data_IF_704690890622
#
_entry.id   IF_704690890622
#
_cell.length_a   1.000
_cell.length_b   1.000
_cell.length_c   1.000
_cell.angle_alpha   90.00
_cell.angle_beta   90.00
_cell.angle_gamma   90.00
#
_symmetry.space_group_name_H-M   'P 1'
#
loop_
_entity.id
_entity.type
_entity.pdbx_description
1 polymer ?
#
# COMPACT_ATOMS: atom_id res chain seq x y z
N UNK A 1 3.64 14.13 -3.79
CA UNK A 1 3.35 12.70 -3.15
C UNK A 1 2.38 12.11 -4.09
N UNK A 2 2.41 11.03 -4.80
CA UNK A 2 1.33 10.65 -5.78
C UNK A 2 -0.33 10.13 -4.21
N UNK A 3 -1.21 10.45 -5.28
CA UNK A 3 -2.26 10.07 -4.03
C UNK A 3 -1.62 8.72 -3.93
N UNK A 4 -1.97 8.09 -3.16
CA UNK A 4 -2.20 6.47 -2.58
C UNK A 4 -3.32 5.95 -3.47
N UNK A 5 -4.12 6.21 -3.50
CA UNK A 5 -5.47 6.04 -3.73
C UNK A 5 -4.98 5.86 -5.93
N UNK A 6 -4.43 6.55 -6.14
CA UNK A 6 -3.89 7.05 -7.50
C UNK A 6 -3.26 6.09 -7.76
N UNK A 7 -2.05 6.07 -7.32
CA UNK A 7 -1.47 4.77 -7.44
C UNK A 7 -1.97 3.41 -7.41
N UNK A 8 -2.83 3.13 -6.57
CA UNK A 8 -3.34 1.59 -6.51
C UNK A 8 -4.16 1.62 -7.81
N UNK A 9 -4.91 2.41 -8.39
CA UNK A 9 -6.11 2.45 -9.31
C UNK A 9 -4.79 2.66 -10.98
N UNK A 10 -3.73 2.87 -10.65
CA UNK A 10 -2.54 3.12 -11.92
C UNK A 10 -2.20 1.35 -11.79
N UNK A 11 -1.47 1.31 -10.35
CA UNK A 11 -0.97 0.20 -10.73
C UNK A 11 -1.83 -1.30 -11.17
N UNK A 12 -3.39 -0.88 -10.82
CA UNK A 12 -4.82 -2.25 -11.17
C UNK A 12 -4.83 -1.90 -12.41
N UNK A 13 -4.51 -0.73 -13.05
CA UNK A 13 -4.85 -0.34 -14.46
C UNK A 13 -3.91 -1.18 -15.53
N UNK A 14 -2.65 -1.22 -14.81
CA UNK A 14 -1.29 -1.19 -15.42
C UNK A 14 -1.15 -3.07 -15.54
N UNK A 15 -1.88 -3.62 -14.89
CA UNK A 15 -1.48 -5.00 -14.12
C UNK A 15 -2.85 -5.62 -15.08
N UNK A 16 -3.97 -4.98 -15.84
CA UNK A 16 -5.24 -4.92 -16.15
C UNK A 16 -6.13 -6.22 -14.87
N UNK A 17 -6.16 -5.52 -14.21
CA UNK A 17 -6.63 -6.40 -12.94
C UNK A 17 -8.23 -5.28 -13.62
N UNK A 18 -9.39 -6.50 -12.72
CA UNK A 18 -10.49 -5.81 -12.51
C UNK A 18 -10.83 -5.50 -11.02
N UNK A 19 -11.77 -4.44 -11.06
CA UNK A 19 -12.25 -4.69 -9.14
C UNK A 19 -12.58 -5.60 -8.25
N UNK A 20 -13.11 -6.72 -9.17
CA UNK A 20 -13.63 -7.75 -8.65
C UNK A 20 -12.44 -8.90 -8.50
N UNK A 21 -11.52 -9.22 -9.60
CA UNK A 21 -9.84 -9.67 -8.96
C UNK A 21 -9.51 -8.55 -7.62
N UNK A 22 -9.40 -7.76 -7.62
CA UNK A 22 -8.59 -7.12 -6.79
C UNK A 22 -9.47 -6.73 -5.49
N UNK A 23 -10.94 -6.60 -5.61
CA UNK A 23 -11.62 -7.23 -4.14
C UNK A 23 -11.54 -8.53 -3.66
N UNK A 24 -11.17 -9.73 -4.40
CA UNK A 24 -11.45 -10.79 -4.11
C UNK A 24 -10.18 -10.90 -2.96
N UNK A 25 -8.81 -10.84 -3.99
CA UNK A 25 -7.48 -11.18 -3.30
C UNK A 25 -7.17 -10.01 -1.92
N UNK A 26 -7.86 -9.05 -1.60
CA UNK A 26 -8.05 -8.42 -0.77
C UNK A 26 -8.94 -8.52 -0.09
N UNK A 27 -9.83 -9.51 -0.13
CA UNK A 27 -11.27 -10.21 0.81
C UNK A 27 -11.92 -9.05 1.59
N UNK A 28 -12.26 -8.69 0.20
CA UNK A 28 -13.22 -7.78 -0.29
C UNK A 28 -14.62 -7.98 -0.67
N UNK A 29 -15.44 -6.81 -0.95
CA UNK A 29 -16.67 -7.04 -1.93
C UNK A 29 -16.09 -5.61 -2.87
N UNK A 30 -16.45 -5.92 -4.34
CA UNK A 30 -16.28 -5.13 -5.27
C UNK A 30 -16.77 -3.52 -4.74
N UNK A 31 -17.89 -3.56 -4.93
CA UNK A 31 -18.71 -2.37 -4.17
C UNK A 31 -17.99 -1.59 -3.52
N UNK A 32 -17.88 -2.08 -2.54
CA UNK A 32 -16.93 -1.62 -0.88
C UNK A 32 -15.08 -1.22 -1.76
N UNK A 33 -14.82 -1.75 -2.27
CA UNK A 33 -13.40 -1.45 -3.11
C UNK A 33 -13.80 -0.10 -3.42
N UNK A 34 -14.51 -0.47 -4.69
CA UNK A 34 -15.10 0.61 -6.00
C UNK A 34 -15.38 1.90 -4.77
N UNK A 35 -16.40 1.90 -3.58
CA UNK A 35 -16.06 2.99 -2.73
C UNK A 35 -14.97 3.34 -2.30
N UNK A 36 -14.42 2.55 -1.57
CA UNK A 36 -13.16 3.44 -1.21
C UNK A 36 -11.99 4.16 -2.11
N UNK A 37 -11.76 3.59 -3.06
CA UNK A 37 -11.02 4.01 -4.63
C UNK A 37 -11.39 5.44 -5.09
N UNK A 38 -13.17 5.29 -5.41
CA UNK A 38 -13.94 6.34 -6.14
C UNK A 38 -14.46 7.42 -5.31
N UNK A 39 -15.74 6.65 -4.20
CA UNK A 39 -16.10 8.19 -3.31
C UNK A 39 -15.23 8.94 -2.78
N UNK A 40 -14.80 9.95 -2.09
CA UNK A 40 -13.77 11.06 -2.16
C UNK A 40 -13.58 10.71 0.03
N UNK A 41 -13.09 9.43 -0.20
CA UNK A 41 -13.40 8.57 1.21
C UNK A 41 -11.20 8.65 1.31
N UNK A 42 -11.41 9.05 2.38
CA UNK A 42 -9.32 8.63 2.87
C UNK A 42 -9.60 7.48 3.19
N UNK A 43 -9.23 6.24 2.88
CA UNK A 43 -9.05 5.06 3.19
C UNK A 43 -8.44 4.72 4.36
N UNK A 44 -9.03 4.06 5.64
CA UNK A 44 -8.21 3.53 6.53
C UNK A 44 -6.86 2.71 5.95
N UNK A 45 -5.76 3.15 7.11
CA UNK A 45 -4.61 2.60 6.98
C UNK A 45 -4.67 0.58 6.62
N UNK A 46 -5.51 0.44 7.39
CA UNK A 46 -5.25 -1.19 7.19
C UNK A 46 -6.01 -1.73 5.99
N UNK A 47 -7.25 -0.90 5.15
CA UNK A 47 -7.49 -0.83 4.00
C UNK A 47 -6.50 -1.26 2.82
N UNK A 48 -5.82 0.23 3.32
CA UNK A 48 -4.68 0.09 1.92
C UNK A 48 -3.33 -0.78 2.08
N UNK A 49 -3.30 -0.92 3.49
CA UNK A 49 -1.88 -2.12 3.48
C UNK A 49 -2.92 -3.57 2.79
N UNK A 50 -3.96 -3.59 2.98
CA UNK A 50 -5.01 -4.92 2.69
C UNK A 50 -4.92 -5.31 1.13
N UNK A 51 -5.17 -4.09 0.49
CA UNK A 51 -5.06 -3.52 -1.03
C UNK A 51 -3.67 -3.82 -1.74
N UNK A 52 -2.84 -3.25 -1.08
CA UNK A 52 -1.29 -3.10 -1.52
C UNK A 52 -1.22 -4.43 -1.37
N UNK A 53 -1.08 -5.38 -0.47
CA UNK A 53 -0.80 -7.07 -0.01
C UNK A 53 -1.62 -7.73 -1.45
N UNK A 54 -2.96 -7.54 -1.93
CA UNK A 54 -3.37 -7.80 -2.94
C UNK A 54 -3.10 -7.50 -4.57
N UNK A 55 -2.08 -6.47 -4.53
CA UNK A 55 -1.51 -5.80 -5.62
C UNK A 55 0.37 -6.58 -5.26
N UNK A 56 0.40 -7.54 -4.52
CA UNK A 56 1.66 -8.17 -4.57
C UNK A 56 2.78 -6.73 -3.93
N UNK A 57 2.65 -5.74 -3.21
CA UNK A 57 3.20 -4.53 -2.48
C UNK A 57 3.11 -5.14 -0.73
N UNK A 58 4.58 -5.00 -0.28
CA UNK A 58 4.79 -4.97 1.14
C UNK A 58 4.78 -3.16 1.45
N UNK A 59 3.84 -2.64 2.16
CA UNK A 59 3.87 -1.23 3.06
C UNK A 59 5.34 -1.54 3.81
N UNK A 60 6.09 -0.93 4.00
CA UNK A 60 7.84 -0.92 4.66
C UNK A 60 7.64 0.30 5.25
N UNK A 61 8.00 0.28 6.74
CA UNK A 61 8.85 1.59 7.49
C UNK A 61 10.04 1.49 7.12
N UNK A 62 10.97 2.84 6.65
CA UNK A 62 12.16 3.48 6.22
C UNK A 62 12.47 4.23 7.15
N UNK A 63 13.77 4.36 7.64
CA UNK A 63 14.10 5.11 8.59
C UNK A 63 14.66 6.48 7.46
N UNK A 64 14.95 7.85 8.12
CA UNK A 64 15.33 8.90 6.90
C UNK A 64 16.74 8.82 7.91
N UNK A 65 17.97 9.09 7.78
CA UNK A 65 19.38 9.49 8.05
C UNK A 65 19.25 10.55 9.19
N UNK A 66 20.05 9.04 10.12
CA UNK A 66 19.84 10.00 11.20
C UNK A 66 18.65 10.06 12.44
N UNK A 67 17.72 9.40 11.66
CA UNK A 67 16.04 8.65 13.07
C UNK A 67 16.38 7.00 13.63
N UNK A 68 16.58 6.78 15.03
CA UNK A 68 16.51 5.73 15.56
C UNK A 68 15.81 4.79 14.76
N UNK A 69 16.45 3.19 15.26
CA UNK A 69 15.57 2.18 14.58
C UNK A 69 14.65 1.99 15.30
N UNK A 70 12.81 1.88 14.76
CA UNK A 70 11.92 2.18 16.24
C UNK A 70 11.59 0.40 16.20
N UNK A 71 12.16 -0.34 15.54
CA UNK A 71 12.18 -1.43 16.08
C UNK A 71 10.94 -2.75 15.18
N UNK A 72 11.28 -3.33 14.90
CA UNK A 72 9.82 -4.08 14.64
C UNK A 72 8.70 -4.41 15.08
N UNK A 73 9.07 -5.05 16.28
CA UNK A 73 7.38 -4.76 16.99
C UNK A 73 6.58 -3.31 17.57
N UNK A 74 8.18 -2.53 17.68
CA UNK A 74 7.34 -1.31 18.12
C UNK A 74 5.97 -0.60 16.66
N UNK A 75 6.72 -0.93 15.49
CA UNK A 75 5.95 -0.75 14.05
C UNK A 75 4.87 -1.87 14.19
N UNK A 76 4.81 -3.01 14.26
CA UNK A 76 3.56 -4.08 14.52
C UNK A 76 2.57 -3.24 15.62
N UNK A 77 2.95 -3.31 16.84
CA UNK A 77 2.31 -2.51 18.07
C UNK A 77 1.41 -1.23 17.40
N UNK A 78 2.58 -0.26 16.60
CA UNK A 78 1.39 0.83 16.11
C UNK A 78 0.98 0.22 15.27
N UNK A 79 0.88 -0.33 14.27
CA UNK A 79 0.07 -1.00 12.86
C UNK A 79 -1.23 -1.54 13.53
N UNK A 80 -1.32 -2.64 14.35
CA UNK A 80 -2.41 -2.73 15.07
C UNK A 80 -3.18 -1.57 16.00
N UNK A 81 -2.84 -0.83 16.84
CA UNK A 81 -3.04 0.48 17.25
C UNK A 81 -3.93 1.09 15.98
N UNK A 82 -3.27 1.62 15.21
CA UNK A 82 -4.20 2.27 13.85
C UNK A 82 -5.23 1.98 13.00
N UNK A 83 -5.18 0.40 13.26
CA UNK A 83 -5.85 -0.39 12.63
C UNK A 83 -7.75 -0.53 13.40
N UNK A 84 -7.17 -0.76 14.85
CA UNK A 84 -8.10 -0.54 15.99
C UNK A 84 -8.48 0.50 15.79
N UNK A 85 -8.34 2.06 15.79
CA UNK A 85 -8.52 3.52 15.80
C UNK A 85 -8.92 3.89 14.04
N UNK A 86 -8.89 2.86 12.80
CA UNK A 86 -9.25 2.93 11.79
C UNK A 86 -8.48 4.03 11.11
N UNK A 87 -7.43 4.69 11.94
CA UNK A 87 -6.62 5.44 11.26
C UNK A 87 -6.37 5.60 9.77
N UNK A 88 -6.85 7.29 9.17
CA UNK A 88 -6.62 7.38 7.63
C UNK A 88 -4.85 7.30 7.57
N UNK A 89 -4.97 6.23 6.21
CA UNK A 89 -3.53 6.38 5.76
C UNK A 89 -2.60 7.64 5.76
N UNK A 90 -3.22 8.74 5.50
CA UNK A 90 -2.89 9.78 4.83
C UNK A 90 -1.93 10.25 6.21
N UNK A 91 -2.95 10.32 7.57
CA UNK A 91 -2.61 10.91 8.48
C UNK A 91 -1.72 9.64 9.11
N UNK A 92 -1.43 8.63 9.41
CA UNK A 92 -0.37 7.33 9.82
C UNK A 92 0.99 7.73 8.68
N UNK A 93 0.85 8.44 7.52
CA UNK A 93 1.71 8.76 6.66
C UNK A 93 2.72 10.03 7.36
N UNK A 94 1.56 10.93 7.38
CA UNK A 94 2.31 11.91 8.31
C UNK A 94 2.97 12.49 9.60
N UNK A 95 2.47 11.12 10.45
CA UNK A 95 2.98 10.87 11.61
C UNK A 95 4.14 10.26 11.57
N UNK A 96 4.61 9.63 10.30
CA UNK A 96 5.95 8.25 10.06
C UNK A 96 6.69 9.59 9.81
N UNK A 97 6.42 10.53 8.81
CA UNK A 97 7.15 11.80 8.41
C UNK A 97 7.76 12.38 9.33
N UNK A 98 6.82 12.76 10.14
CA UNK A 98 6.97 13.64 11.48
C UNK A 98 8.28 13.54 12.01
N UNK A 99 8.25 12.08 12.29
CA UNK A 99 9.13 11.06 13.27
C UNK A 99 10.54 10.32 12.70
N UNK A 100 10.43 11.23 11.50
CA UNK A 100 11.67 11.22 10.64
C UNK A 100 11.74 9.35 9.93
N UNK A 101 10.64 9.03 9.49
CA UNK A 101 10.67 7.74 8.75
C UNK A 101 9.61 7.87 7.19
N UNK A 102 9.73 7.09 6.77
CA UNK A 102 8.70 7.23 5.14
C UNK A 102 7.85 5.64 5.26
N UNK A 103 6.75 5.73 4.67
CA UNK A 103 6.31 4.61 4.23
C UNK A 103 6.37 4.51 2.42
N UNK A 104 7.31 3.63 2.46
CA UNK A 104 7.83 2.52 0.97
C UNK A 104 7.08 1.59 1.13
N UNK A 105 6.91 1.57 -0.59
CA UNK A 105 6.48 0.43 -1.35
C UNK A 105 7.49 -0.13 -1.80
N UNK A 106 7.50 -1.79 -1.96
CA UNK A 106 8.45 -2.38 -1.93
C UNK A 106 7.74 -3.69 -2.49
N UNK A 107 7.86 -3.80 -3.72
CA UNK A 107 6.96 -5.15 -4.46
C UNK A 107 7.71 -6.18 -4.61
N UNK A 108 6.54 -7.46 -4.58
CA UNK A 108 7.40 -8.37 -4.20
C UNK A 108 7.77 -8.89 -6.18
N UNK A 109 7.02 -8.14 -7.09
CA UNK A 109 8.11 -8.72 -8.31
C UNK A 109 9.25 -8.05 -8.59
N UNK A 110 10.79 -8.68 -8.21
CA UNK A 110 11.53 -8.56 -8.49
C UNK A 110 11.93 -9.48 -9.96
N UNK A 111 12.27 -8.03 -10.99
CA UNK A 111 12.82 -9.11 -11.70
C UNK A 111 12.51 -9.95 -12.96
N UNK A 112 11.62 -10.48 -12.79
CA UNK A 112 10.66 -10.94 -13.99
C UNK A 112 10.54 -10.68 -15.09
N UNK A 113 10.02 -9.38 -15.54
CA UNK A 113 9.48 -8.76 -16.95
C UNK A 113 10.84 -7.96 -17.38
N UNK A 114 11.93 -8.00 -16.53
CA UNK A 114 12.66 -7.19 -17.43
C UNK A 114 13.47 -7.70 -18.35
N UNK A 115 13.40 -8.98 -18.71
CA UNK A 115 14.09 -10.18 -19.40
C UNK A 115 13.29 -10.74 -20.21
N UNK A 116 12.17 -10.81 -20.30
CA UNK A 116 11.12 -10.72 -21.83
C UNK A 116 11.10 -9.58 -22.98
N UNK A 117 11.79 -8.85 -23.20
CA UNK A 117 12.48 -7.93 -24.08
C UNK A 117 13.67 -8.22 -24.23
N UNK A 118 14.28 -9.53 -24.69
CA UNK A 118 15.42 -9.76 -25.68
C UNK A 118 14.72 -10.69 -26.86
N UNK A 119 14.53 -9.93 -28.00
CA UNK A 119 14.19 -10.57 -28.94
C UNK A 119 14.36 -12.22 -29.64
N UNK A 120 13.54 -12.82 -29.79
CA UNK A 120 13.17 -14.44 -30.74
C UNK A 120 12.36 -14.22 -31.35
N UNK A 121 12.27 -13.15 -32.56
CA UNK A 121 11.21 -13.54 -33.79
C UNK A 121 12.34 -13.33 -34.86
#
# INVERSE_FOLDING_TARGET
MQNIVEFIKEEMSNRGMTYDLLAEKAGTTRQNLWTKLNKNTRPNFETVRKILAALDYDLVVEKKKGAADPGEKEIADFFASTDEEQVSYECVQALFSTMGYSLELKTHKNEENVKQGIDNY
#
